data_IF_890269528903
#
_entry.id   IF_890269528903
#
_cell.length_a   1.000
_cell.length_b   1.000
_cell.length_c   1.000
_cell.angle_alpha   90.00
_cell.angle_beta   90.00
_cell.angle_gamma   90.00
#
_symmetry.space_group_name_H-M   'P 1'
#
loop_
_entity.id
_entity.type
_entity.pdbx_description
1 polymer ?
#
# COMPACT_ATOMS: atom_id res chain seq x y z
N UNK A 1 -9.73 7.01 -26.39
CA UNK A 1 -8.03 5.85 -26.34
C UNK A 1 -8.43 5.31 -25.37
N UNK A 2 -8.66 4.14 -25.31
CA UNK A 2 -8.39 3.29 -23.92
C UNK A 2 -7.07 2.61 -23.57
N UNK A 3 -6.61 2.54 -21.78
CA UNK A 3 -5.57 2.11 -21.52
C UNK A 3 -5.97 1.25 -19.95
N UNK A 4 -5.58 0.15 -20.22
CA UNK A 4 -5.78 -1.23 -19.01
C UNK A 4 -4.67 -0.55 -18.03
N UNK A 5 -5.48 -0.66 -16.52
CA UNK A 5 -4.32 -0.67 -15.64
C UNK A 5 -4.54 -1.82 -14.78
N UNK A 6 -3.86 -1.97 -14.22
CA UNK A 6 -3.84 -3.74 -12.89
C UNK A 6 -3.61 -3.25 -11.68
N UNK A 7 -5.02 -4.12 -11.30
CA UNK A 7 -5.30 -3.48 -9.74
C UNK A 7 -6.41 -2.80 -9.33
N UNK A 8 -6.98 -2.85 -8.67
CA UNK A 8 -7.99 -2.16 -8.21
C UNK A 8 -7.55 -1.61 -6.88
N UNK A 9 -7.00 -2.20 -5.95
CA UNK A 9 -6.41 -1.30 -5.08
C UNK A 9 -5.94 0.24 -4.67
N UNK A 10 -5.28 0.43 -3.90
CA UNK A 10 -4.89 2.07 -3.76
C UNK A 10 -4.16 2.45 -4.61
N UNK A 11 -2.78 1.40 -5.43
CA UNK A 11 -1.90 1.79 -6.20
C UNK A 11 -2.75 2.29 -7.41
N UNK A 12 -3.69 1.12 -8.46
CA UNK A 12 -4.41 0.86 -9.26
C UNK A 12 -5.37 2.09 -9.22
N UNK A 13 -6.43 2.79 -8.54
CA UNK A 13 -6.95 3.57 -8.05
C UNK A 13 -6.17 4.97 -7.83
N UNK A 14 -5.15 5.32 -7.33
CA UNK A 14 -4.30 6.42 -7.32
C UNK A 14 -3.68 6.38 -8.77
N UNK A 15 -3.28 5.30 -9.71
CA UNK A 15 -2.79 5.48 -11.10
C UNK A 15 -3.96 6.34 -11.76
N UNK A 16 -4.95 5.48 -12.04
CA UNK A 16 -6.26 5.73 -12.96
C UNK A 16 -6.93 6.82 -12.84
N UNK A 17 -6.74 7.81 -10.96
CA UNK A 17 -7.26 9.06 -10.73
C UNK A 17 -6.59 10.25 -11.47
N UNK A 18 -5.16 9.41 -11.58
CA UNK A 18 -3.90 10.67 -11.73
C UNK A 18 -4.25 10.99 -13.40
N UNK A 19 -4.15 9.47 -14.10
CA UNK A 19 -4.82 9.79 -15.68
C UNK A 19 -5.97 10.47 -15.73
N UNK A 20 -7.11 10.34 -15.33
CA UNK A 20 -8.24 10.61 -15.63
C UNK A 20 -7.83 12.27 -15.40
N UNK A 21 -7.10 12.83 -14.15
CA UNK A 21 -7.57 13.96 -13.61
C UNK A 21 -6.58 14.81 -15.24
N UNK A 22 -5.74 13.96 -15.33
CA UNK A 22 -4.96 15.05 -16.29
C UNK A 22 -5.46 14.64 -18.26
N UNK A 23 -6.16 13.56 -18.40
CA UNK A 23 -6.57 13.24 -19.25
C UNK A 23 -8.16 12.70 -19.39
N UNK A 24 -8.41 13.96 -19.65
CA UNK A 24 -10.53 13.53 -19.13
C UNK A 24 -11.00 12.55 -20.28
N UNK A 25 -10.31 12.35 -21.35
CA UNK A 25 -10.72 11.78 -22.65
C UNK A 25 -10.54 9.97 -23.02
N UNK A 26 -9.42 9.55 -21.50
CA UNK A 26 -8.72 8.78 -21.49
C UNK A 26 -9.87 7.43 -21.18
N UNK A 27 -10.53 6.36 -21.58
CA UNK A 27 -10.98 5.74 -21.59
C UNK A 27 -10.70 4.72 -20.37
N UNK A 28 -10.42 4.45 -18.80
CA UNK A 28 -9.66 3.84 -18.05
C UNK A 28 -10.55 2.28 -17.91
N UNK A 29 -9.72 1.30 -18.54
CA UNK A 29 -9.82 -0.28 -17.85
C UNK A 29 -9.51 -0.20 -16.53
N UNK A 30 -9.85 -0.90 -15.30
CA UNK A 30 -8.83 -1.31 -14.35
C UNK A 30 -9.65 -2.69 -14.37
N UNK A 31 -8.52 -3.66 -14.27
CA UNK A 31 -8.69 -4.97 -14.40
C UNK A 31 -8.10 -5.74 -12.73
N UNK A 32 -8.89 -6.76 -11.95
CA UNK A 32 -8.45 -7.27 -10.66
C UNK A 32 -8.94 -8.56 -11.03
N UNK A 33 -8.43 -9.42 -9.98
CA UNK A 33 -8.68 -10.98 -9.63
C UNK A 33 -10.26 -10.54 -8.75
N UNK A 34 -10.02 -10.20 -8.23
CA UNK A 34 -10.84 -9.67 -7.09
C UNK A 34 -11.65 -8.60 -7.36
N UNK A 35 -12.63 -7.80 -6.73
CA UNK A 35 -13.42 -6.42 -6.78
C UNK A 35 -14.26 -5.72 -5.82
N UNK A 36 -14.00 -4.72 -5.16
CA UNK A 36 -14.71 -4.53 -4.43
C UNK A 36 -14.27 -4.51 -2.91
N UNK A 37 -14.97 -5.45 -2.26
CA UNK A 37 -14.90 -5.49 -0.28
C UNK A 37 -13.94 -7.10 -0.66
N UNK A 38 -13.83 -7.18 -1.75
CA UNK A 38 -13.03 -8.77 -1.89
C UNK A 38 -11.74 -8.69 -2.76
N UNK A 39 -10.72 -7.64 -2.49
CA UNK A 39 -9.55 -7.60 -2.55
C UNK A 39 -8.90 -8.00 -1.40
N UNK A 40 -7.47 -8.37 -1.60
CA UNK A 40 -6.68 -8.39 -0.32
C UNK A 40 -6.21 -7.11 0.60
N UNK A 41 -6.42 -5.54 -0.15
CA UNK A 41 -6.41 -4.76 0.53
C UNK A 41 -7.55 -4.32 0.89
N UNK A 42 -8.77 -4.90 1.57
CA UNK A 42 -9.56 -4.73 1.86
C UNK A 42 -9.87 -4.67 3.06
N UNK A 43 -9.81 -3.91 4.01
CA UNK A 43 -9.89 -3.75 5.56
C UNK A 43 -8.20 -3.96 5.77
N UNK A 44 -6.97 -3.88 5.24
CA UNK A 44 -5.58 -3.65 5.87
C UNK A 44 -6.00 -2.22 6.33
N UNK A 45 -4.58 -1.93 6.76
CA UNK A 45 -4.80 -1.05 8.13
C UNK A 45 -4.45 0.72 7.78
N UNK A 46 -4.36 0.74 6.38
CA UNK A 46 -4.56 1.90 5.78
C UNK A 46 -3.44 2.65 6.37
N UNK A 47 -2.45 2.15 6.80
CA UNK A 47 -1.35 3.33 7.67
C UNK A 47 -0.13 4.11 6.58
N UNK A 48 0.01 5.34 6.95
CA UNK A 48 1.53 6.06 6.05
C UNK A 48 2.63 5.74 6.79
N UNK A 49 2.90 5.01 7.19
CA UNK A 49 4.38 4.18 7.51
C UNK A 49 5.39 3.89 6.51
N UNK A 50 6.15 4.70 6.04
CA UNK A 50 7.28 4.69 4.78
C UNK A 50 8.41 4.08 5.63
N UNK A 51 9.08 2.98 5.17
CA UNK A 51 10.71 2.02 5.64
C UNK A 51 10.84 1.70 4.58
N UNK A 52 12.75 2.48 4.52
CA UNK A 52 13.17 2.29 3.84
C UNK A 52 13.78 0.78 3.81
N UNK A 53 14.18 -0.22 4.73
CA UNK A 53 13.83 -0.94 5.29
C UNK A 53 12.92 -2.40 4.57
N UNK A 54 11.69 -2.29 4.12
CA UNK A 54 10.74 -2.54 3.60
C UNK A 54 10.84 -2.42 2.14
N UNK A 55 11.85 -1.72 1.56
CA UNK A 55 11.82 -1.28 -0.21
C UNK A 55 12.12 -2.79 -1.05
N UNK A 56 11.25 -3.50 -1.28
CA UNK A 56 11.70 -4.42 -2.53
C UNK A 56 12.97 -3.81 -3.70
N UNK A 57 14.28 -5.01 -2.95
CA UNK A 57 15.46 -4.83 -3.59
C UNK A 57 16.39 -5.28 -2.69
N UNK A 58 17.87 -6.35 -3.36
CA UNK A 58 18.90 -6.28 -2.36
C UNK A 58 19.65 -5.90 -1.74
N UNK A 59 20.15 -4.54 -2.72
CA UNK A 59 20.84 -3.28 -2.44
C UNK A 59 20.42 -2.34 -3.16
N UNK A 60 20.77 -1.17 -1.99
CA UNK A 60 20.34 0.12 -2.40
C UNK A 60 21.13 1.09 -4.03
N UNK A 61 20.87 1.07 -4.18
CA UNK A 61 21.38 2.39 -5.01
C UNK A 61 20.92 4.00 -4.67
N UNK A 62 21.42 4.74 -4.71
CA UNK A 62 21.02 6.28 -4.24
C UNK A 62 20.29 6.55 -5.28
N UNK A 63 19.67 6.34 -6.55
CA UNK A 63 18.50 6.62 -7.21
C UNK A 63 17.31 6.09 -6.97
N UNK A 64 17.28 4.88 -6.02
CA UNK A 64 16.45 4.28 -6.07
C UNK A 64 15.31 4.50 -4.55
N UNK A 65 16.74 5.20 -3.72
CA UNK A 65 16.26 5.94 -2.55
C UNK A 65 15.49 6.82 -2.38
N UNK A 66 16.14 7.92 -3.76
CA UNK A 66 15.91 9.42 -4.09
C UNK A 66 14.60 9.21 -4.92
N UNK A 67 14.46 8.10 -5.27
CA UNK A 67 12.75 7.79 -5.75
C UNK A 67 12.01 7.84 -4.79
N UNK A 68 12.02 6.62 -3.84
CA UNK A 68 11.53 6.63 -2.43
C UNK A 68 11.53 7.44 -1.92
N UNK A 69 11.85 8.26 -1.13
CA UNK A 69 12.20 9.91 -0.82
C UNK A 69 11.01 10.21 -1.69
N UNK A 70 11.19 10.84 -2.50
CA UNK A 70 10.06 11.71 -3.35
C UNK A 70 8.38 10.61 -3.74
N UNK A 71 8.15 9.51 -3.57
CA UNK A 71 7.22 8.88 -3.64
C UNK A 71 6.53 9.26 -2.39
N UNK A 72 7.46 8.80 -1.53
CA UNK A 72 7.01 9.43 0.07
C UNK A 72 6.49 10.25 -0.08
N UNK A 73 7.17 11.60 -0.09
CA UNK A 73 6.57 13.12 -0.15
C UNK A 73 5.37 13.55 -0.65
N UNK A 74 5.18 12.39 -2.35
CA UNK A 74 3.72 12.92 -3.14
C UNK A 74 2.76 12.29 -1.87
N UNK A 75 2.70 11.00 -1.66
CA UNK A 75 2.11 10.35 -0.47
C UNK A 75 1.48 11.34 0.44
N UNK A 76 2.71 11.76 1.52
CA UNK A 76 2.12 12.63 2.45
C UNK A 76 1.59 13.67 2.09
N UNK A 77 2.41 14.66 1.22
CA UNK A 77 1.70 15.89 0.64
C UNK A 77 -0.53 15.89 0.39
N UNK A 78 -0.91 14.79 -0.49
CA UNK A 78 -1.79 14.31 -0.83
C UNK A 78 -2.71 13.77 0.23
N UNK A 79 -2.36 13.05 1.33
CA UNK A 79 -2.91 12.71 2.33
C UNK A 79 -2.62 13.57 3.74
N UNK A 80 -1.98 14.49 3.39
CA UNK A 80 -2.00 15.53 3.92
C UNK A 80 -3.19 16.67 3.92
N UNK A 81 -3.15 17.10 2.46
CA UNK A 81 -4.48 17.08 1.71
C UNK A 81 -5.89 17.08 2.50
N UNK A 82 -5.84 15.67 2.16
CA UNK A 82 -6.91 14.81 2.66
C UNK A 82 -7.36 15.07 3.72
N UNK A 83 -6.51 14.74 4.93
CA UNK A 83 -6.55 14.55 6.54
C UNK A 83 -7.11 16.35 6.59
N UNK A 84 -6.87 17.45 6.26
CA UNK A 84 -7.06 18.19 6.55
C UNK A 84 -8.23 19.64 6.26
N UNK A 85 -8.05 18.65 4.84
CA UNK A 85 -9.54 18.95 4.44
C UNK A 85 -10.86 19.08 4.72
N UNK A 86 -12.09 19.88 4.52
CA UNK A 86 -13.41 19.69 5.09
C UNK A 86 -13.94 18.22 4.63
N UNK A 87 -13.65 17.47 3.75
CA UNK A 87 -13.93 16.39 3.20
C UNK A 87 -13.15 15.22 4.36
N UNK A 88 -12.62 15.36 4.92
CA UNK A 88 -11.59 14.11 5.85
C UNK A 88 -12.47 13.53 6.33
N UNK A 89 -13.98 13.46 6.99
CA UNK A 89 -14.66 12.32 7.81
C UNK A 89 -14.83 11.69 6.63
N UNK A 90 -15.29 11.74 5.34
CA UNK A 90 -16.26 11.27 4.16
C UNK A 90 -14.92 10.60 3.73
N UNK A 91 -13.46 11.06 3.26
CA UNK A 91 -12.36 10.02 3.00
C UNK A 91 -12.04 9.65 3.91
N UNK A 92 -12.02 9.38 4.95
CA UNK A 92 -11.68 8.32 6.06
C UNK A 92 -10.37 8.93 6.60
N UNK A 93 -9.27 9.69 5.86
CA UNK A 93 -7.94 9.94 6.05
C UNK A 93 -7.91 11.06 7.14
N UNK A 94 -7.16 10.90 8.19
CA UNK A 94 -6.83 11.88 9.74
C UNK A 94 -5.60 11.14 10.45
N UNK A 95 -5.57 12.71 11.30
CA UNK A 95 -3.91 11.95 11.60
C UNK A 95 -4.42 11.71 13.24
N UNK A 96 -3.56 10.51 13.35
CA UNK A 96 -3.69 9.68 14.51
C UNK A 96 -2.45 10.01 15.37
N UNK A 97 -2.24 10.04 16.56
CA UNK A 97 -1.13 10.07 17.63
C UNK A 97 -0.72 8.77 17.40
N UNK A 98 0.48 8.27 17.06
CA UNK A 98 1.47 6.61 16.88
C UNK A 98 1.85 6.75 18.00
N UNK A 99 2.64 5.51 18.78
CA UNK A 99 3.02 5.32 19.72
C UNK A 99 3.89 3.94 18.82
N UNK A 100 5.43 3.80 18.92
CA UNK A 100 6.49 3.02 17.86
C UNK A 100 7.40 2.35 19.41
N UNK A 101 7.02 1.50 19.82
CA UNK A 101 7.30 0.53 20.64
C UNK A 101 8.65 -0.06 19.74
N UNK A 102 10.05 0.32 20.42
CA UNK A 102 11.21 -0.65 19.66
C UNK A 102 12.32 -0.66 20.81
N UNK A 103 13.45 -1.86 20.63
CA UNK A 103 14.35 -1.88 21.25
C UNK A 103 15.09 -0.62 21.09
N UNK A 104 15.07 0.59 22.35
CA UNK A 104 15.80 1.96 21.58
C UNK A 104 17.73 1.70 21.47
N UNK A 105 17.71 1.64 20.51
CA UNK A 105 19.27 2.13 19.60
C UNK A 105 19.20 3.65 19.52
N UNK A 106 19.56 4.88 19.51
CA UNK A 106 19.89 5.99 19.85
C UNK A 106 20.21 6.67 18.27
N UNK A 107 20.99 5.23 17.37
CA UNK A 107 21.34 5.13 15.89
C UNK A 107 20.05 5.04 15.07
N UNK A 108 18.66 4.53 15.45
CA UNK A 108 17.96 3.86 14.74
C UNK A 108 16.59 4.75 14.66
N UNK A 109 16.67 5.68 14.22
CA UNK A 109 15.48 6.41 14.13
C UNK A 109 14.67 5.89 13.37
N UNK A 110 13.52 5.47 13.33
CA UNK A 110 12.23 5.56 12.29
C UNK A 110 12.03 6.77 11.17
N UNK A 111 12.32 5.46 9.89
CA UNK A 111 12.02 6.84 8.70
C UNK A 111 10.88 8.14 8.66
N UNK A 112 9.92 7.29 9.10
CA UNK A 112 8.88 7.82 9.64
C UNK A 112 8.58 9.24 10.32
N UNK A 113 9.95 9.22 11.06
CA UNK A 113 10.18 10.51 12.13
C UNK A 113 10.61 11.64 11.32
N UNK A 114 11.16 11.59 10.12
CA UNK A 114 12.08 12.02 9.47
C UNK A 114 10.54 13.08 8.74
N UNK A 115 9.81 12.38 8.25
CA UNK A 115 8.42 12.90 7.70
C UNK A 115 7.28 13.19 8.69
N UNK A 116 7.10 13.09 9.28
CA UNK A 116 5.60 12.78 10.49
C UNK A 116 6.72 13.89 11.94
N UNK A 117 6.19 14.43 12.13
CA UNK A 117 6.12 15.69 13.90
C UNK A 117 6.75 14.32 14.71
N UNK A 118 6.46 15.23 15.86
CA UNK A 118 6.76 14.39 17.46
C UNK A 118 6.74 13.22 17.65
N UNK A 119 7.94 12.04 17.42
CA UNK A 119 7.87 10.72 17.59
C UNK A 119 8.44 10.70 19.22
N UNK A 120 7.55 9.71 19.80
CA UNK A 120 8.12 9.17 21.47
C UNK A 120 8.25 8.27 21.74
N UNK A 121 9.68 7.52 22.07
CA UNK A 121 10.17 6.43 22.12
C UNK A 121 10.13 5.91 23.34
N UNK A 122 9.48 4.50 23.42
CA UNK A 122 9.19 4.10 24.46
C UNK A 122 10.04 2.71 24.35
N UNK A 123 11.14 2.19 25.37
CA UNK A 123 12.00 1.22 25.61
C UNK A 123 11.13 0.05 25.96
N UNK A 124 11.18 -0.98 25.23
CA UNK A 124 10.72 -1.92 25.57
C UNK A 124 11.12 -3.15 24.38
N UNK A 125 11.62 -4.16 25.09
CA UNK A 125 11.70 -5.51 24.26
C UNK A 125 11.11 -5.76 22.62
N UNK A 126 11.64 -5.75 21.58
CA UNK A 126 10.97 -6.24 20.81
C UNK A 126 10.59 -7.59 20.82
N UNK A 127 8.89 -7.48 20.50
CA UNK A 127 8.40 -8.81 20.30
C UNK A 127 7.60 -8.78 18.89
N UNK A 128 8.00 -9.67 18.27
CA UNK A 128 7.11 -9.98 17.39
C UNK A 128 6.18 -9.07 16.51
N UNK A 129 6.49 -8.62 15.43
CA UNK A 129 5.56 -7.77 14.55
C UNK A 129 4.46 -7.18 15.38
N UNK A 130 4.03 -6.85 16.06
CA UNK A 130 2.47 -6.54 16.44
C UNK A 130 2.46 -4.96 16.70
N UNK A 131 1.18 -4.94 16.44
CA UNK A 131 0.81 -3.46 16.37
C UNK A 131 -0.85 -3.36 16.72
N UNK A 132 -1.15 -2.36 17.14
CA UNK A 132 -2.52 -1.72 17.34
C UNK A 132 -3.14 -0.65 16.80
N UNK A 133 -4.00 -0.14 15.56
CA UNK A 133 -4.48 0.49 15.05
C UNK A 133 -5.53 0.93 14.91
N UNK A 134 -5.90 1.99 15.60
CA UNK A 134 -7.35 2.28 15.91
C UNK A 134 -7.64 3.29 14.50
N UNK A 135 -8.35 2.42 14.11
CA UNK A 135 -9.92 3.42 13.51
C UNK A 135 -10.92 4.45 13.79
N UNK A 136 -11.67 4.55 13.13
CA UNK A 136 -13.05 5.75 13.10
C UNK A 136 -13.86 4.38 14.23
N UNK A 137 -14.28 2.74 13.98
CA UNK A 137 -15.66 2.32 14.61
C UNK A 137 -15.03 1.27 15.09
N UNK A 138 -13.51 0.64 14.84
CA UNK A 138 -12.86 -0.33 15.37
C UNK A 138 -11.32 -0.34 15.66
N UNK A 139 -10.63 -1.32 16.29
CA UNK A 139 -8.72 -0.76 16.45
C UNK A 139 -8.71 -2.19 15.95
N UNK A 140 -7.92 -2.21 14.99
CA UNK A 140 -7.05 -3.60 14.38
C UNK A 140 -6.04 -4.10 15.25
N UNK A 141 -5.95 -5.07 15.48
CA UNK A 141 -5.25 -5.55 16.30
C UNK A 141 -4.36 -6.79 15.08
N UNK A 142 -3.09 -6.51 14.97
CA UNK A 142 -2.25 -7.73 14.75
C UNK A 142 -0.78 -7.50 15.19
N UNK A 143 0.50 -8.56 14.76
CA UNK A 143 0.79 -8.89 13.30
C UNK A 143 1.02 -10.01 12.99
N UNK A 144 0.86 -10.82 12.15
CA UNK A 144 1.60 -11.71 11.79
C UNK A 144 2.14 -11.85 10.35
N UNK A 145 3.36 -12.19 9.83
CA UNK A 145 3.88 -12.40 8.71
C UNK A 145 4.22 -13.76 8.33
N UNK A 146 3.59 -14.46 7.80
CA UNK A 146 4.58 -15.59 6.88
C UNK A 146 4.98 -14.83 6.17
N UNK A 147 6.61 -15.21 5.71
CA UNK A 147 7.65 -15.39 4.15
C UNK A 147 6.72 -16.18 3.06
N UNK A 148 6.23 -15.78 2.44
CA UNK A 148 6.03 -16.26 1.13
C UNK A 148 6.98 -15.78 -0.06
N UNK A 149 7.28 -16.86 -1.08
CA UNK A 149 8.32 -16.38 -2.13
C UNK A 149 7.40 -15.50 -3.22
N UNK A 150 8.28 -14.46 -3.45
CA UNK A 150 7.99 -12.78 -4.39
C UNK A 150 7.05 -13.36 -5.20
N UNK A 151 7.44 -14.98 -5.81
CA UNK A 151 6.17 -14.87 -7.28
C UNK A 151 5.67 -16.51 -7.04
N UNK A 152 4.63 -16.51 -6.74
CA UNK A 152 3.63 -18.10 -6.70
C UNK A 152 3.90 -18.96 -8.02
N UNK A 153 3.90 -19.86 -7.82
CA UNK A 153 4.19 -21.04 -9.01
C UNK A 153 2.73 -20.90 -9.80
N UNK A 154 1.68 -21.18 -8.65
CA UNK A 154 0.41 -21.37 -9.12
C UNK A 154 -0.56 -19.84 -8.87
N UNK A 155 -1.75 -19.98 -8.97
CA UNK A 155 -2.68 -18.93 -8.50
C UNK A 155 -3.04 -18.81 -7.07
N UNK A 156 -3.48 -17.50 -6.56
CA UNK A 156 -3.56 -17.59 -4.97
C UNK A 156 -4.94 -18.51 -4.92
N UNK A 157 -5.21 -19.07 -3.62
CA UNK A 157 -6.32 -20.04 -3.42
C UNK A 157 -6.97 -19.06 -2.02
N UNK A 158 -8.16 -19.59 -1.73
CA UNK A 158 -8.57 -19.27 -0.25
C UNK A 158 -8.29 -19.67 1.04
N UNK A 159 -7.29 -21.07 0.45
CA UNK A 159 -6.56 -21.60 1.41
C UNK A 159 -5.24 -20.39 1.75
N UNK A 160 -4.52 -19.60 0.90
CA UNK A 160 -3.41 -18.79 1.03
C UNK A 160 -3.86 -17.74 1.89
N UNK A 161 -5.12 -17.40 2.17
CA UNK A 161 -5.56 -16.41 3.70
C UNK A 161 -6.68 -16.89 4.13
N UNK A 162 -6.33 -18.10 4.35
CA UNK A 162 -7.06 -18.74 5.50
C UNK A 162 -6.97 -17.98 7.35
N UNK A 163 -7.89 -17.79 7.60
CA UNK A 163 -7.88 -17.21 9.23
C UNK A 163 -7.21 -18.92 10.14
N UNK A 164 -6.18 -18.45 11.00
CA UNK A 164 -5.68 -19.28 11.73
C UNK A 164 -5.80 -18.94 13.33
N UNK A 165 -7.02 -19.83 13.96
CA UNK A 165 -6.99 -19.44 15.32
C UNK A 165 -6.14 -19.40 16.43
N UNK A 166 -4.55 -20.16 15.82
CA UNK A 166 -3.39 -20.30 16.49
C UNK A 166 -2.88 -18.88 16.33
N UNK A 167 -3.00 -18.05 15.49
CA UNK A 167 -2.30 -16.68 14.72
C UNK A 167 -3.07 -15.80 15.72
N UNK A 168 -4.37 -15.85 15.62
CA UNK A 168 -5.50 -14.94 16.28
C UNK A 168 -4.87 -14.94 18.04
N UNK A 169 -4.70 -16.04 18.52
CA UNK A 169 -4.76 -16.33 19.62
C UNK A 169 -3.42 -15.50 20.43
N UNK A 170 -2.49 -15.93 19.42
CA UNK A 170 -0.96 -15.65 19.97
C UNK A 170 -1.07 -13.82 19.40
N UNK A 171 -1.65 -13.45 18.11
CA UNK A 171 -1.80 -11.52 18.27
C UNK A 171 -2.49 -10.96 19.77
N UNK A 172 -3.62 -12.01 19.89
CA UNK A 172 -4.27 -11.55 21.33
C UNK A 172 -3.52 -11.31 22.20
N UNK A 173 -2.39 -12.90 22.72
CA UNK A 173 -2.01 -12.77 24.06
C UNK A 173 -0.65 -11.62 23.71
N UNK A 174 0.36 -11.13 22.79
CA UNK A 174 0.77 -10.37 22.95
C UNK A 174 0.30 -9.01 22.98
N UNK A 175 -0.66 -8.72 22.58
CA UNK A 175 -1.30 -7.21 22.64
C UNK A 175 -1.92 -7.29 23.74
N UNK A 176 -2.41 -8.23 24.60
CA UNK A 176 -2.48 -8.31 26.21
C UNK A 176 -1.16 -7.76 27.26
N UNK A 177 -0.16 -8.41 26.46
CA UNK A 177 1.28 -8.58 27.18
C UNK A 177 2.04 -7.03 27.22
N UNK A 178 1.63 -6.48 25.83
CA UNK A 178 2.46 -4.95 26.03
C UNK A 178 1.10 -3.92 26.42
N UNK A 179 -0.29 -3.88 26.49
CA UNK A 179 -1.29 -2.99 26.53
C UNK A 179 -2.15 -3.56 27.68
N UNK A 180 -1.75 -2.49 29.05
CA UNK A 180 -2.56 -2.73 30.33
C UNK A 180 -3.83 -2.16 29.95
N UNK A 181 -4.92 -2.52 29.47
CA UNK A 181 -6.18 -2.07 29.17
C UNK A 181 -7.18 -3.43 28.36
N UNK A 182 -7.05 -3.99 29.06
CA UNK A 182 -7.96 -5.06 28.63
C UNK A 182 -8.63 -5.55 27.05
N UNK A 183 -7.50 -4.80 26.01
CA UNK A 183 -7.99 -4.61 24.43
C UNK A 183 -7.88 -5.93 23.96
N UNK A 184 -7.20 -6.84 24.20
CA UNK A 184 -6.92 -8.20 24.03
C UNK A 184 -7.96 -9.03 24.26
N UNK A 185 -9.22 -8.55 25.32
CA UNK A 185 -10.19 -8.82 26.14
C UNK A 185 -11.38 -8.56 25.30
N UNK A 186 -11.60 -7.50 24.39
CA UNK A 186 -12.58 -6.76 23.84
C UNK A 186 -12.91 -7.65 22.70
N UNK A 187 -14.41 -7.34 22.22
CA UNK A 187 -15.41 -7.90 21.57
C UNK A 187 -14.20 -8.03 19.71
N UNK A 188 -14.19 -9.22 19.65
CA UNK A 188 -13.87 -9.00 18.21
C UNK A 188 -14.78 -9.00 16.93
N UNK A 189 -14.65 -8.34 16.35
CA UNK A 189 -15.79 -7.31 15.31
C UNK A 189 -15.69 -8.19 14.63
N UNK A 190 -14.18 -8.82 13.84
CA UNK A 190 -13.83 -9.50 12.79
C UNK A 190 -12.26 -10.17 12.64
N UNK A 191 -12.34 -11.01 12.00
CA UNK A 191 -10.99 -11.52 11.76
C UNK A 191 -10.86 -11.99 10.26
N UNK A 192 -9.77 -11.58 9.95
CA UNK A 192 -9.30 -11.50 8.18
C UNK A 192 -7.45 -11.63 8.14
N UNK A 193 -7.28 -12.34 6.91
CA UNK A 193 -5.89 -11.97 6.18
C UNK A 193 -6.07 -11.60 4.98
N UNK A 194 -4.47 -11.25 4.70
CA UNK A 194 -4.48 -10.71 3.30
C UNK A 194 -2.91 -11.32 2.65
N UNK A 195 -2.55 -10.95 1.42
CA UNK A 195 -1.59 -10.87 0.73
C UNK A 195 -0.81 -9.70 0.48
N UNK A 196 0.14 -9.69 1.26
CA UNK A 196 1.27 -8.17 0.56
C UNK A 196 1.33 -8.67 -1.05
N UNK A 197 1.24 -7.70 -2.24
CA UNK A 197 1.97 -7.91 -3.10
C UNK A 197 3.28 -7.59 -3.69
N UNK A 198 4.65 -8.19 -2.55
CA UNK A 198 5.56 -8.22 -2.82
C UNK A 198 5.76 -8.70 -3.68
N UNK A 199 7.26 -7.74 -4.83
CA UNK A 199 7.98 -8.21 -5.12
C UNK A 199 9.60 -7.94 -5.28
N UNK A 200 10.53 -8.21 -5.83
CA UNK A 200 12.06 -8.00 -5.42
C UNK A 200 11.91 -6.78 -5.82
N UNK A 201 11.27 -5.86 -6.96
CA UNK A 201 11.39 -4.66 -7.15
C UNK A 201 9.95 -4.22 -7.60
N UNK A 202 9.47 -2.96 -7.58
CA UNK A 202 7.86 -2.31 -8.14
C UNK A 202 8.11 -2.48 -9.34
N UNK A 203 7.43 -2.83 -10.07
CA UNK A 203 7.09 -3.19 -11.41
C UNK A 203 6.40 -1.34 -12.06
N UNK A 204 6.65 -0.94 -12.82
CA UNK A 204 6.14 0.57 -13.35
C UNK A 204 6.50 0.45 -14.97
N UNK A 205 6.01 -0.07 -15.41
CA UNK A 205 5.93 0.20 -16.74
C UNK A 205 4.95 0.40 -17.85
N UNK A 206 4.84 0.05 -19.18
CA UNK A 206 3.95 -0.15 -19.80
C UNK A 206 3.80 -0.76 -20.98
N UNK A 207 3.11 -1.94 -21.18
CA UNK A 207 3.21 -2.80 -22.20
C UNK A 207 2.10 -2.35 -22.88
N UNK A 208 2.15 -2.92 -24.35
CA UNK A 208 1.34 -2.68 -25.36
C UNK A 208 0.72 -4.24 -25.59
N UNK A 209 -0.51 -4.86 -25.24
CA UNK A 209 -1.64 -5.70 -25.06
C UNK A 209 -2.41 -5.65 -26.71
N UNK A 210 -1.96 -6.48 -27.61
CA UNK A 210 -2.89 -6.91 -28.66
C UNK A 210 -4.12 -7.79 -28.03
N UNK A 211 -5.38 -7.78 -28.52
CA UNK A 211 -5.85 -8.35 -28.32
C UNK A 211 -6.21 -9.18 -29.86
N UNK A 212 -6.45 -10.43 -29.71
CA UNK A 212 -6.82 -11.46 -30.65
C UNK A 212 -8.08 -10.52 -31.96
N UNK A 213 -8.95 -9.87 -31.13
CA UNK A 213 -10.38 -10.09 -31.37
C UNK A 213 -10.60 -8.14 -32.14
N UNK A 214 -10.00 -7.10 -31.22
CA UNK A 214 -10.44 -5.77 -31.68
C UNK A 214 -9.39 -5.16 -32.30
N UNK A 215 -8.66 -5.99 -32.30
CA UNK A 215 -7.02 -5.06 -33.32
C UNK A 215 -6.47 -3.98 -33.12
N UNK A 216 -7.03 -3.15 -32.39
CA UNK A 216 -6.98 -1.98 -31.84
C UNK A 216 -5.70 -2.62 -30.33
N UNK A 217 -4.38 -1.76 -30.66
CA UNK A 217 -3.62 -2.34 -29.50
C UNK A 217 -4.04 -1.43 -28.28
N UNK A 218 -4.32 -1.79 -26.53
CA UNK A 218 -4.20 -1.11 -25.41
C UNK A 218 -2.70 -1.18 -24.66
N UNK A 219 -3.13 -0.43 -24.35
CA UNK A 219 -1.93 -0.07 -23.71
C UNK A 219 -2.27 -0.47 -22.01
N UNK A 220 -1.04 -1.28 -21.52
CA UNK A 220 -1.53 -1.59 -20.11
C UNK A 220 -0.53 -1.48 -19.09
N UNK A 221 -0.82 -0.57 -18.28
CA UNK A 221 -0.13 -0.08 -17.07
C UNK A 221 0.11 -1.06 -15.83
N UNK A 222 1.29 -1.50 -16.06
CA UNK A 222 1.75 -1.64 -14.66
C UNK A 222 2.04 -1.15 -13.64
N UNK A 223 1.91 -1.06 -12.32
CA UNK A 223 2.14 -0.29 -10.87
C UNK A 223 1.72 -1.23 -9.74
N UNK A 224 2.26 -2.20 -9.70
CA UNK A 224 2.40 -2.96 -8.19
C UNK A 224 3.68 -3.55 -7.92
N UNK A 225 3.93 -4.49 -6.79
CA UNK A 225 4.96 -4.67 -6.16
C UNK A 225 5.31 -3.99 -4.76
N UNK A 226 4.22 -2.96 -4.03
CA UNK A 226 4.56 -2.26 -3.02
C UNK A 226 4.43 -2.98 -1.72
N UNK A 227 4.23 -4.28 -1.46
CA UNK A 227 4.16 -5.34 -0.14
C UNK A 227 3.43 -4.61 0.43
N UNK A 228 3.91 -4.20 1.92
CA UNK A 228 3.44 -3.17 2.77
C UNK A 228 3.23 -1.27 2.48
N UNK A 229 3.89 -1.44 1.84
CA UNK A 229 4.09 0.27 1.35
C UNK A 229 2.89 0.55 0.83
N UNK A 230 2.11 -0.27 0.03
CA UNK A 230 0.92 0.34 -0.91
C UNK A 230 0.42 1.81 -0.73
N UNK A 231 0.19 2.17 0.78
CA UNK A 231 -0.64 3.32 0.89
C UNK A 231 0.56 4.46 0.97
N UNK A 232 1.71 4.36 1.79
CA UNK A 232 2.74 5.19 1.78
C UNK A 232 3.25 5.81 0.16
N UNK A 233 3.25 4.78 -1.11
CA UNK A 233 3.70 4.69 -2.01
C UNK A 233 3.00 5.19 -3.36
N UNK A 234 1.49 4.81 -2.84
CA UNK A 234 0.49 5.05 -4.04
C UNK A 234 0.76 6.05 -4.88
N UNK A 235 0.70 7.70 -4.63
CA UNK A 235 0.63 8.68 -5.11
C UNK A 235 1.93 9.21 -5.94
N UNK A 236 2.93 9.00 -5.30
CA UNK A 236 3.72 8.71 -5.78
C UNK A 236 4.46 7.92 -7.17
N UNK A 237 3.81 6.75 -6.90
CA UNK A 237 4.36 5.72 -8.19
C UNK A 237 3.39 6.12 -9.15
N UNK A 238 1.89 6.86 -8.86
CA UNK A 238 1.13 7.14 -9.68
C UNK A 238 1.41 8.16 -10.35
N UNK A 239 2.46 9.56 -9.96
CA UNK A 239 2.81 10.31 -10.56
C UNK A 239 4.03 9.71 -11.73
N UNK A 240 4.49 8.88 -11.50
CA UNK A 240 5.69 7.96 -12.67
C UNK A 240 4.86 7.59 -13.50
N UNK A 241 4.54 7.06 -12.86
CA UNK A 241 3.44 5.85 -14.28
C UNK A 241 2.70 6.86 -14.84
N UNK A 242 1.52 7.88 -14.59
CA UNK A 242 1.35 9.25 -15.53
C UNK A 242 2.37 9.90 -16.47
N UNK A 243 3.92 10.11 -15.98
CA UNK A 243 4.75 10.55 -16.91
C UNK A 243 5.02 9.32 -18.07
N UNK A 244 5.64 7.91 -17.26
CA UNK A 244 5.04 7.14 -18.47
C UNK A 244 4.14 6.81 -19.71
N UNK A 245 2.89 7.18 -19.30
CA UNK A 245 1.77 7.29 -19.62
C UNK A 245 1.68 8.15 -20.91
N UNK A 246 2.23 9.64 -20.34
CA UNK A 246 2.12 10.50 -21.18
C UNK A 246 3.46 10.34 -22.25
N UNK A 247 4.39 9.81 -21.87
CA UNK A 247 5.72 9.74 -22.80
C UNK A 247 4.97 8.56 -24.05
N UNK A 248 4.54 7.83 -23.97
CA UNK A 248 3.97 6.59 -24.44
C UNK A 248 2.74 7.58 -25.76
N UNK A 249 1.96 8.37 -24.95
CA UNK A 249 0.82 9.28 -25.60
C UNK A 249 1.45 9.73 -26.69
N UNK A 250 2.72 10.55 -26.14
CA UNK A 250 3.34 11.88 -26.80
C UNK A 250 4.54 11.44 -28.30
N UNK A 251 4.55 9.87 -28.22
CA UNK A 251 5.38 9.21 -28.71
C UNK A 251 4.57 8.43 -30.00
N UNK A 252 3.30 8.18 -29.52
CA UNK A 252 2.06 7.55 -30.58
C UNK A 252 1.46 8.57 -31.72
N UNK A 253 1.90 8.71 -32.84
CA UNK A 253 1.51 9.30 -34.09
C UNK A 253 0.09 9.03 -33.93
N UNK A 254 -0.43 8.15 -33.39
CA UNK A 254 -2.11 8.09 -34.15
C UNK A 254 -2.53 8.18 -33.02
N UNK A 255 -2.29 8.65 -31.64
CA UNK A 255 -3.28 9.22 -30.20
C UNK A 255 -3.01 10.57 -30.50
N UNK A 256 -3.78 11.58 -31.28
CA UNK A 256 -3.94 12.37 -31.02
C UNK A 256 -5.35 12.57 -30.92
N UNK A 257 -5.43 13.23 -29.62
CA UNK A 257 -7.29 13.44 -29.24
C UNK A 257 -7.56 14.67 -29.53
#
# INVERSE_FOLDING_TARGET
MKVGIIGSGIIGLSTAFLIKENHSNVEILIQSDKKNVMVTSYGAAGIFRPDPKLLPGSEYDQDQFNDFIRWCNAGREQYWKLATSWNSSNTGVYFHPTYQLSEYNEFDRPFISKLCGKTVFLDEEERDDTYCYTGKESVILGGFREHLPPVLKRPTTDDDIRVSPESTKDILQRIDSTWHGGLGNSPIVEEWTGLRPFRPSIKLEIEWYQPEITCEPLPIIHNYGHGSMGVALSWGTAIDTLKLFEDVVKSSPNIHT
#
